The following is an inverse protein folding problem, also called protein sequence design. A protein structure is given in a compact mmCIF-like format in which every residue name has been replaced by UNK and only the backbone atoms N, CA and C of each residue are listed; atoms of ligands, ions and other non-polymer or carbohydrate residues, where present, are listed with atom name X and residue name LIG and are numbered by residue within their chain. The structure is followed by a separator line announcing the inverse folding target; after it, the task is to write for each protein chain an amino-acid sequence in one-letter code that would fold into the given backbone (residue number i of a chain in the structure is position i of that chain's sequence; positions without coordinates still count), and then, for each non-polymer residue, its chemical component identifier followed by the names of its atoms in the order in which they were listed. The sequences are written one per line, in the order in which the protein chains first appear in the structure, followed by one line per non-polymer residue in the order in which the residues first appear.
data_IF_999108923728
#
_entry.id   IF_999108923728
#
_cell.length_a   1.000
_cell.length_b   1.000
_cell.length_c   1.000
_cell.angle_alpha   90.00
_cell.angle_beta   90.00
_cell.angle_gamma   90.00
#
_symmetry.space_group_name_H-M   'P 1'
#
loop_
_entity.id
_entity.type
_entity.pdbx_description
1 polymer ?
#
# COMPACT_ATOMS: atom_id res chain seq x y z
N UNK A 1 11.88 -25.96 18.13
CA UNK A 1 10.67 -26.78 17.23
C UNK A 1 10.17 -27.59 18.19
N UNK A 2 9.21 -27.04 19.02
CA UNK A 2 8.33 -27.75 20.15
C UNK A 2 7.00 -26.94 20.50
N UNK A 3 6.63 -25.74 20.55
CA UNK A 3 5.96 -25.10 21.09
C UNK A 3 4.91 -23.81 20.23
N UNK A 4 4.48 -24.25 19.47
CA UNK A 4 3.61 -23.32 18.71
C UNK A 4 2.40 -24.07 18.27
N UNK A 5 1.77 -25.12 18.57
CA UNK A 5 1.09 -26.43 18.06
C UNK A 5 -0.42 -26.14 18.85
N UNK A 6 -0.74 -25.04 19.30
CA UNK A 6 -2.04 -25.91 20.72
C UNK A 6 -2.99 -24.26 20.36
N UNK A 7 -2.92 -23.81 19.68
CA UNK A 7 -4.00 -22.48 19.99
C UNK A 7 -4.78 -21.87 18.77
N UNK A 8 -5.44 -23.14 17.45
CA UNK A 8 -5.91 -23.00 16.76
C UNK A 8 -7.37 -23.85 16.66
N UNK A 9 -8.04 -24.20 17.53
CA UNK A 9 -8.95 -24.91 17.43
C UNK A 9 -10.25 -23.97 17.76
N UNK A 10 -10.61 -22.66 18.18
CA UNK A 10 -11.46 -21.63 18.86
C UNK A 10 -11.85 -21.07 17.60
N UNK A 11 -11.74 -21.08 16.29
CA UNK A 11 -12.49 -20.26 15.59
C UNK A 11 -13.75 -20.78 15.25
N UNK A 12 -14.89 -20.30 15.56
CA UNK A 12 -16.27 -20.92 15.74
C UNK A 12 -16.69 -19.97 14.40
N UNK A 13 -17.13 -20.24 13.13
CA UNK A 13 -17.84 -19.65 11.73
C UNK A 13 -18.65 -19.61 12.52
N UNK A 14 -18.79 -17.68 12.77
CA UNK A 14 -19.62 -16.77 12.67
C UNK A 14 -20.67 -16.98 11.38
N UNK A 15 -22.02 -17.23 11.27
CA UNK A 15 -22.44 -17.53 10.11
C UNK A 15 -23.22 -16.30 9.77
N UNK A 16 -22.77 -15.51 8.71
CA UNK A 16 -23.67 -14.27 8.40
C UNK A 16 -25.54 -14.30 8.26
N UNK A 17 -26.01 -13.56 8.71
CA UNK A 17 -27.45 -13.19 8.39
C UNK A 17 -27.58 -12.97 7.01
N UNK A 18 -28.27 -14.07 6.25
CA UNK A 18 -28.96 -13.66 4.92
C UNK A 18 -30.32 -12.58 5.18
N UNK A 19 -29.66 -10.92 4.75
CA UNK A 19 -30.81 -10.30 4.57
C UNK A 19 -31.52 -10.01 3.59
N UNK A 20 -32.32 -10.84 2.85
CA UNK A 20 -33.64 -10.37 1.70
C UNK A 20 -34.12 -9.96 2.24
N UNK A 21 -34.71 -8.41 2.48
CA UNK A 21 -35.95 -7.56 2.09
C UNK A 21 -36.10 -6.40 1.97
N UNK A 22 -36.52 -6.16 0.46
CA UNK A 22 -37.47 -4.96 0.32
C UNK A 22 -37.72 -3.66 1.11
N UNK A 23 -37.44 -2.33 0.35
CA UNK A 23 -38.37 -1.28 0.10
C UNK A 23 -38.24 -0.30 -0.47
N UNK A 24 -38.69 -0.39 -1.85
CA UNK A 24 -38.71 0.78 -2.77
C UNK A 24 -39.35 1.52 -2.25
N UNK A 25 -38.94 3.25 -1.79
CA UNK A 25 -39.54 3.76 -2.03
C UNK A 25 -39.42 4.56 -3.31
N UNK A 26 -40.83 4.69 -3.70
CA UNK A 26 -40.68 5.74 -4.97
C UNK A 26 -41.24 6.95 -5.08
N UNK A 27 -39.79 8.03 -4.61
CA UNK A 27 -40.33 8.81 -3.86
C UNK A 27 -40.58 10.22 -5.50
N UNK A 28 -41.47 10.78 -5.76
CA UNK A 28 -42.05 11.60 -6.99
C UNK A 28 -41.78 12.78 -6.99
N UNK A 29 -40.59 12.99 -7.55
CA UNK A 29 -40.04 14.71 -7.67
C UNK A 29 -40.52 15.54 -9.02
N UNK A 30 -41.30 16.87 -8.51
CA UNK A 30 -41.82 17.31 -9.90
C UNK A 30 -41.19 17.81 -10.86
N UNK A 31 -40.40 17.87 -12.22
CA UNK A 31 -39.76 18.44 -13.15
C UNK A 31 -39.75 19.91 -12.38
N UNK A 32 -38.21 20.55 -12.22
CA UNK A 32 -38.18 22.08 -12.86
C UNK A 32 -36.88 21.83 -13.67
N UNK A 33 -37.45 22.16 -14.84
CA UNK A 33 -36.38 21.42 -16.24
C UNK A 33 -36.77 23.58 -16.73
N UNK A 34 -35.32 23.99 -15.94
CA UNK A 34 -34.90 25.51 -16.67
C UNK A 34 -33.44 25.26 -16.07
N UNK A 35 -32.40 24.80 -16.91
CA UNK A 35 -30.86 25.24 -16.94
C UNK A 35 -30.44 24.15 -18.07
N UNK A 36 -29.73 24.81 -19.25
CA UNK A 36 -29.40 23.87 -19.94
C UNK A 36 -28.79 22.46 -20.03
N UNK A 37 -29.37 21.98 -21.18
CA UNK A 37 -28.30 20.88 -21.46
C UNK A 37 -26.73 21.13 -21.22
N UNK A 38 -26.52 20.65 -20.25
CA UNK A 38 -24.85 20.30 -20.37
C UNK A 38 -24.45 18.97 -20.96
N UNK A 39 -23.54 18.77 -21.66
CA UNK A 39 -23.62 17.13 -22.09
C UNK A 39 -22.90 16.26 -21.19
N UNK A 40 -23.95 15.35 -20.92
CA UNK A 40 -23.84 14.32 -20.02
C UNK A 40 -22.26 13.29 -20.25
N UNK A 41 -22.00 12.93 -21.27
CA UNK A 41 -21.12 12.81 -21.92
C UNK A 41 -19.50 13.29 -21.52
N UNK A 42 -19.47 14.19 -21.33
CA UNK A 42 -18.55 14.95 -20.56
C UNK A 42 -17.94 14.24 -19.06
N UNK A 43 -19.41 14.04 -18.08
CA UNK A 43 -19.30 13.96 -16.98
C UNK A 43 -18.95 12.18 -16.98
N UNK A 44 -19.15 11.47 -18.00
CA UNK A 44 -18.91 9.95 -17.77
C UNK A 44 -17.56 10.17 -18.61
N UNK A 45 -17.48 10.53 -19.35
CA UNK A 45 -15.60 10.30 -19.18
C UNK A 45 -14.56 10.87 -18.62
N UNK A 46 -14.88 11.95 -18.00
CA UNK A 46 -14.19 11.81 -16.82
C UNK A 46 -13.87 10.84 -15.53
N UNK A 47 -15.08 10.64 -15.01
CA UNK A 47 -15.31 9.67 -14.07
C UNK A 47 -14.90 8.04 -14.58
N UNK A 48 -14.75 7.60 -16.16
CA UNK A 48 -13.98 6.52 -16.36
C UNK A 48 -12.45 6.77 -16.01
N UNK A 49 -12.06 8.03 -16.79
CA UNK A 49 -10.85 7.94 -16.89
C UNK A 49 -10.19 8.20 -15.46
N UNK A 50 -10.67 8.81 -14.25
CA UNK A 50 -10.34 9.01 -13.30
C UNK A 50 -10.55 7.40 -12.71
N UNK A 51 -11.26 6.74 -12.63
CA UNK A 51 -11.86 5.39 -12.32
C UNK A 51 -10.20 4.11 -12.63
N UNK A 52 -10.12 4.21 -14.06
CA UNK A 52 -9.24 3.58 -14.54
C UNK A 52 -7.73 4.13 -14.14
N UNK A 53 -7.29 5.51 -14.04
CA UNK A 53 -5.85 6.07 -13.63
C UNK A 53 -5.92 5.99 -12.68
N UNK A 54 -6.79 5.75 -11.09
CA UNK A 54 -6.37 5.35 -10.11
C UNK A 54 -6.11 3.85 -9.75
N UNK A 55 -6.90 2.67 -10.92
CA UNK A 55 -6.11 1.44 -10.82
C UNK A 55 -5.05 0.97 -11.27
N UNK A 56 -5.00 1.61 -12.53
CA UNK A 56 -3.38 1.91 -13.01
C UNK A 56 -2.32 1.98 -12.19
N UNK A 57 -2.55 3.20 -11.79
CA UNK A 57 -1.71 3.66 -10.07
C UNK A 57 -1.52 2.68 -9.25
N UNK A 58 -2.46 2.25 -8.77
CA UNK A 58 -2.45 0.94 -7.35
C UNK A 58 -1.46 0.19 -8.00
N UNK A 59 -1.93 -0.49 -9.58
CA UNK A 59 -1.31 -1.35 -9.52
C UNK A 59 0.40 -1.31 -9.68
N UNK A 60 0.75 -0.36 -10.19
CA UNK A 60 2.02 0.69 -10.46
C UNK A 60 2.66 0.73 -8.98
N UNK A 61 2.16 1.51 -7.85
CA UNK A 61 2.88 1.17 -6.76
C UNK A 61 3.16 -0.03 -6.40
N UNK A 62 1.62 -0.89 -6.37
CA UNK A 62 1.66 -2.38 -5.87
C UNK A 62 3.15 -3.00 -6.63
N UNK A 63 3.51 -2.58 -7.99
CA UNK A 63 4.68 -3.42 -8.59
C UNK A 63 6.06 -3.22 -8.06
N UNK A 64 5.99 -1.95 -8.26
CA UNK A 64 7.03 -0.99 -7.11
C UNK A 64 7.59 -2.02 -6.11
N UNK A 65 6.47 -1.22 -4.70
CA UNK A 65 6.13 -2.43 -3.62
C UNK A 65 6.92 -3.55 -3.66
N UNK A 66 6.33 -4.85 -4.39
CA UNK A 66 7.27 -5.87 -4.88
C UNK A 66 8.17 -5.96 -5.59
N UNK A 67 9.10 -5.16 -6.04
CA UNK A 67 9.95 -5.03 -6.77
C UNK A 67 11.07 -4.84 -5.80
N UNK A 68 10.80 -3.22 -4.91
CA UNK A 68 11.82 -3.48 -3.31
C UNK A 68 11.91 -4.90 -2.32
N UNK A 69 11.20 -5.35 -2.26
CA UNK A 69 10.40 -6.51 -1.69
C UNK A 69 11.07 -7.42 -1.80
N UNK A 70 11.67 -7.93 -3.38
CA UNK A 70 12.48 -9.33 -4.24
C UNK A 70 13.37 -8.73 -4.26
N UNK A 71 14.14 -6.97 -4.40
CA UNK A 71 15.45 -7.07 -3.96
C UNK A 71 15.70 -7.18 -2.86
N UNK A 72 14.89 -6.51 -1.57
CA UNK A 72 15.58 -6.53 -0.46
C UNK A 72 15.85 -8.67 0.34
N UNK A 73 15.05 -9.10 -0.45
CA UNK A 73 15.11 -10.53 0.03
C UNK A 73 15.56 -11.60 -0.75
N UNK A 74 16.27 -11.08 -2.33
CA UNK A 74 17.25 -11.79 -3.30
C UNK A 74 19.07 -11.65 -2.90
N UNK A 75 19.06 -9.73 -2.89
CA UNK A 75 20.24 -9.02 -2.68
C UNK A 75 20.54 -7.60 -1.38
N UNK A 76 20.10 -8.65 -0.16
CA UNK A 76 19.68 -7.85 0.90
C UNK A 76 21.11 -6.70 1.19
N UNK A 77 22.99 -7.03 0.65
CA UNK A 77 23.66 -6.45 0.57
C UNK A 77 23.54 -5.26 -0.19
N UNK A 78 22.85 -5.22 -1.43
CA UNK A 78 23.26 -4.28 -2.12
C UNK A 78 21.87 -3.22 -1.92
N UNK A 79 21.04 -3.65 -1.14
CA UNK A 79 19.62 -3.38 -1.10
C UNK A 79 19.63 -2.22 0.41
N UNK A 80 20.76 -2.41 0.64
CA UNK A 80 21.31 -1.40 2.25
C UNK A 80 21.62 0.17 1.25
N UNK A 81 21.61 -0.17 0.15
CA UNK A 81 21.97 1.44 -0.30
C UNK A 81 20.34 2.43 -0.53
N UNK A 82 19.47 1.70 -0.88
CA UNK A 82 17.72 2.09 -1.09
C UNK A 82 17.75 2.80 -0.01
N UNK A 83 18.17 2.63 1.41
CA UNK A 83 17.81 3.60 2.44
C UNK A 83 18.88 4.76 2.59
N UNK A 84 19.81 4.91 1.71
CA UNK A 84 20.96 6.04 2.27
C UNK A 84 21.98 5.74 2.92
N UNK A 85 21.82 4.49 3.62
CA UNK A 85 22.94 4.19 4.93
C UNK A 85 24.41 4.12 4.22
N UNK A 86 25.29 4.61 5.01
CA UNK A 86 26.63 4.20 4.49
C UNK A 86 26.81 2.76 4.20
N UNK A 87 27.77 2.37 3.40
CA UNK A 87 28.37 0.99 3.46
C UNK A 87 28.73 0.29 4.67
N UNK A 88 28.34 -0.91 5.39
CA UNK A 88 29.15 -1.10 6.57
C UNK A 88 30.66 -0.70 6.60
N UNK A 89 30.85 -0.24 7.40
CA UNK A 89 32.91 -0.55 7.16
C UNK A 89 32.87 -1.58 7.48
N UNK A 90 34.56 -1.62 7.39
CA UNK A 90 35.55 -2.95 7.57
C UNK A 90 35.96 -3.58 9.15
N UNK A 91 35.23 -2.68 9.78
CA UNK A 91 35.45 -2.76 11.52
C UNK A 91 33.90 -3.81 11.99
N UNK A 92 32.86 -4.05 10.81
CA UNK A 92 31.87 -4.60 11.42
C UNK A 92 31.90 -5.96 11.56
N UNK A 93 31.54 -7.05 12.22
CA UNK A 93 32.06 -8.25 12.40
C UNK A 93 31.06 -9.15 11.63
N UNK A 94 30.88 -10.50 11.26
CA UNK A 94 30.65 -10.68 10.00
C UNK A 94 29.38 -11.55 10.86
N UNK A 95 29.00 -11.65 12.29
CA UNK A 95 27.83 -11.73 12.74
C UNK A 95 27.25 -10.78 12.56
N UNK A 96 27.31 -9.37 12.81
CA UNK A 96 26.38 -8.27 12.42
C UNK A 96 26.05 -8.05 11.34
N UNK A 97 26.54 -8.21 10.45
CA UNK A 97 26.56 -8.31 9.20
C UNK A 97 25.38 -9.85 8.52
N UNK A 98 25.17 -10.73 8.95
CA UNK A 98 24.56 -12.04 9.01
C UNK A 98 23.05 -11.56 9.41
N UNK A 99 23.27 -10.79 10.54
CA UNK A 99 21.94 -10.16 11.19
C UNK A 99 21.27 -8.83 10.42
N UNK A 100 22.05 -8.11 9.97
CA UNK A 100 21.35 -7.01 9.06
C UNK A 100 20.94 -7.81 7.95
N UNK A 101 21.31 -9.04 6.96
CA UNK A 101 20.68 -9.52 5.58
C UNK A 101 19.41 -10.21 6.52
N UNK A 102 19.32 -11.30 8.08
CA UNK A 102 17.89 -11.57 8.10
C UNK A 102 17.05 -10.87 8.43
N UNK A 103 17.83 -9.11 8.75
CA UNK A 103 16.41 -8.00 9.03
C UNK A 103 16.10 -7.60 8.00
N UNK A 104 16.98 -7.29 6.84
CA UNK A 104 16.55 -7.26 5.26
C UNK A 104 15.79 -8.04 4.62
N UNK A 105 15.97 -9.91 4.71
CA UNK A 105 15.27 -10.09 3.94
C UNK A 105 13.76 -10.51 4.77
N UNK A 106 13.80 -10.01 6.35
CA UNK A 106 12.60 -10.35 6.94
C UNK A 106 11.40 -9.12 6.44
N UNK A 107 12.13 -7.95 6.38
CA UNK A 107 11.57 -6.35 5.83
C UNK A 107 11.15 -6.58 4.21
N UNK A 108 11.96 -7.56 3.28
CA UNK A 108 11.61 -7.43 1.78
C UNK A 108 10.27 -8.55 1.50
N UNK A 109 10.05 -9.16 2.45
CA UNK A 109 8.82 -10.25 3.06
C UNK A 109 7.90 -9.54 3.01
N UNK A 110 7.74 -8.26 4.10
CA UNK A 110 6.60 -7.31 4.63
C UNK A 110 6.41 -6.44 3.12
N UNK A 111 7.62 -6.31 2.22
CA UNK A 111 6.79 -5.44 1.21
C UNK A 111 6.68 -6.23 0.14
N UNK A 112 6.56 -7.81 -0.12
CA UNK A 112 6.01 -8.58 -0.82
C UNK A 112 4.55 -8.42 -0.49
N UNK A 113 3.95 -8.64 0.35
CA UNK A 113 3.28 -8.84 1.18
C UNK A 113 2.38 -7.70 1.04
N UNK A 114 2.94 -6.56 1.19
CA UNK A 114 2.02 -5.21 1.07
C UNK A 114 1.57 -4.83 -0.47
N UNK A 115 2.37 -5.35 -1.39
CA UNK A 115 2.78 -4.75 -2.98
C UNK A 115 1.49 -5.99 -3.51
N UNK A 116 1.72 -7.34 -2.67
CA UNK A 116 0.38 -8.40 -3.19
C UNK A 116 -0.54 -7.95 -2.41
N UNK A 117 -0.87 -7.54 -1.47
CA UNK A 117 -1.85 -6.89 -1.54
C UNK A 117 -2.71 -5.76 -1.99
N UNK A 118 -2.17 -5.11 -2.38
CA UNK A 118 -2.62 -4.16 -3.10
C UNK A 118 -3.11 -4.24 -4.44
N UNK A 119 -1.86 -5.21 -4.89
CA UNK A 119 -2.39 -6.07 -6.25
C UNK A 119 -3.93 -6.53 -6.05
N UNK A 120 -4.09 -7.52 -4.81
CA UNK A 120 -5.17 -8.35 -4.73
C UNK A 120 -6.66 -7.21 -4.81
N UNK A 121 -6.30 -6.39 -4.18
CA UNK A 121 -7.17 -5.45 -4.13
C UNK A 121 -7.74 -4.87 -5.40
N UNK A 122 -6.71 -4.44 -5.92
CA UNK A 122 -6.92 -3.56 -6.98
C UNK A 122 -7.77 -4.39 -8.16
N UNK A 123 -6.89 -5.38 -7.96
CA UNK A 123 -7.49 -6.40 -9.12
C UNK A 123 -9.15 -6.95 -8.40
N UNK A 124 -9.40 -6.92 -7.51
CA UNK A 124 -10.60 -7.15 -7.08
C UNK A 124 -11.72 -6.49 -7.54
N UNK A 125 -11.29 -4.89 -7.79
CA UNK A 125 -11.95 -3.79 -8.28
C UNK A 125 -12.77 -2.88 -6.67
N UNK A 126 -12.16 -3.53 -5.83
CA UNK A 126 -12.30 -3.01 -4.29
C UNK A 126 -12.06 -1.74 -4.00
N UNK A 127 -12.19 -0.35 -4.48
CA UNK A 127 -11.68 0.68 -4.55
C UNK A 127 -11.00 0.99 -3.20
N UNK A 128 -11.90 0.94 -1.87
CA UNK A 128 -12.04 1.32 -0.47
C UNK A 128 -10.77 0.42 -0.01
N UNK A 129 -10.94 -0.82 -0.56
CA UNK A 129 -9.82 -2.03 0.39
C UNK A 129 -8.17 -1.64 -0.35
N UNK A 130 -8.29 -1.30 -1.64
CA UNK A 130 -6.97 -0.62 -2.54
C UNK A 130 -6.30 0.59 -1.98
N UNK A 131 -7.65 1.46 -1.21
CA UNK A 131 -7.47 3.12 -0.95
C UNK A 131 -7.03 3.01 0.32
N UNK A 132 -7.24 1.67 1.23
CA UNK A 132 -6.46 1.27 3.01
C UNK A 132 -5.20 0.69 2.14
N UNK A 133 -5.17 -0.21 1.44
CA UNK A 133 -3.87 -0.40 1.52
C UNK A 133 -2.49 0.32 1.40
N UNK A 134 -2.75 1.31 0.25
CA UNK A 134 -2.26 2.13 -0.08
C UNK A 134 -2.35 3.39 0.89
N UNK A 135 -2.85 3.61 1.62
CA UNK A 135 -2.37 4.95 2.43
C UNK A 135 -2.04 3.86 3.54
N UNK A 136 -2.09 2.95 3.73
CA UNK A 136 -0.73 2.18 4.89
C UNK A 136 0.42 2.23 4.23
N UNK A 137 0.86 1.42 2.77
CA UNK A 137 1.91 2.04 2.44
C UNK A 137 2.77 3.66 2.75
N UNK A 138 1.71 4.37 1.98
CA UNK A 138 2.05 6.15 2.85
C UNK A 138 2.81 6.40 4.08
N UNK A 139 1.92 5.41 5.35
CA UNK A 139 2.23 5.75 6.24
C UNK A 139 3.61 5.15 6.85
N UNK A 140 3.69 3.70 5.98
CA UNK A 140 4.97 3.03 6.35
C UNK A 140 5.69 3.47 5.94
N UNK A 141 5.98 4.59 4.49
CA UNK A 141 7.03 4.97 4.14
C UNK A 141 7.18 6.19 4.84
N UNK A 142 6.31 7.34 5.28
CA UNK A 142 6.64 8.35 6.43
C UNK A 142 7.55 7.48 7.75
N UNK A 143 6.95 6.74 7.90
CA UNK A 143 8.03 6.14 9.39
C UNK A 143 8.97 5.48 8.93
N UNK A 144 9.30 5.28 7.82
CA UNK A 144 10.40 4.76 7.32
C UNK A 144 11.58 6.02 7.16
N UNK A 145 11.02 7.24 6.24
CA UNK A 145 12.36 8.20 6.30
C UNK A 145 11.95 9.60 7.29
N UNK A 146 11.23 8.74 8.49
CA UNK A 146 11.37 9.52 9.88
C UNK A 146 12.43 8.65 10.49
N UNK A 147 12.79 7.38 10.32
CA UNK A 147 13.58 6.42 10.79
C UNK A 147 15.14 6.77 9.82
N UNK A 148 14.87 6.92 8.89
CA UNK A 148 16.61 7.40 8.12
C UNK A 148 17.12 8.57 8.06
N UNK A 149 15.87 9.75 8.35
CA UNK A 149 16.69 10.98 9.02
C UNK A 149 16.40 10.84 10.48
N UNK A 150 16.63 10.35 11.28
CA UNK A 150 17.16 10.22 12.60
C UNK A 150 18.30 9.20 12.55
N UNK A 151 18.64 8.53 11.58
CA UNK A 151 20.06 7.51 12.21
C UNK A 151 21.02 8.22 11.48
N UNK A 152 22.33 8.04 12.04
CA UNK A 152 23.46 8.56 11.83
C UNK A 152 23.84 7.69 10.97
N UNK A 153 24.85 8.54 10.00
CA UNK A 153 25.47 7.72 8.83
C UNK A 153 24.96 8.00 7.52
N UNK A 154 23.57 8.72 7.30
CA UNK A 154 22.55 8.53 6.44
C UNK A 154 23.11 9.45 5.62
N UNK A 155 22.76 9.63 4.32
CA UNK A 155 23.72 10.59 3.31
C UNK A 155 22.22 11.76 3.28
N UNK A 156 22.66 13.15 3.85
CA UNK A 156 21.37 14.37 3.87
C UNK A 156 20.18 14.10 2.91
N UNK A 157 19.22 13.86 3.29
CA UNK A 157 17.96 14.41 2.50
C UNK A 157 17.42 12.38 1.84
N UNK A 158 18.21 11.64 2.27
CA UNK A 158 18.01 9.96 2.11
C UNK A 158 16.15 9.72 2.64
N UNK A 159 15.81 10.39 3.48
CA UNK A 159 14.21 10.80 3.78
C UNK A 159 13.69 11.00 2.54
N UNK A 160 13.83 11.08 1.79
CA UNK A 160 13.00 12.07 0.81
C UNK A 160 13.11 10.85 -0.93
N UNK A 161 13.92 10.00 -0.29
CA UNK A 161 13.76 8.59 -0.75
C UNK A 161 12.46 7.47 -0.42
N UNK A 162 11.81 8.09 0.63
CA UNK A 162 10.64 7.35 1.75
C UNK A 162 9.36 8.32 1.41
N UNK A 163 9.73 9.55 1.61
CA UNK A 163 8.66 10.68 1.85
C UNK A 163 8.24 11.25 0.03
N UNK A 164 9.14 11.34 -0.67
CA UNK A 164 8.22 11.36 -2.19
C UNK A 164 7.17 10.44 -2.46
N UNK A 165 7.60 9.07 -2.70
CA UNK A 165 6.47 8.06 -3.23
C UNK A 165 5.46 8.09 -2.20
N UNK A 166 6.14 8.36 -0.59
CA UNK A 166 4.89 7.98 0.70
C UNK A 166 3.71 8.93 0.50
N UNK A 167 4.05 10.17 0.04
CA UNK A 167 3.15 11.15 0.10
C UNK A 167 2.04 11.13 -0.99
N UNK A 168 2.49 10.65 -2.16
CA UNK A 168 1.67 10.39 -3.19
C UNK A 168 1.29 9.29 -2.71
N UNK A 169 1.10 8.14 -2.38
CA UNK A 169 0.89 7.23 -1.40
C UNK A 169 -0.56 7.34 -0.74
N UNK A 170 0.04 8.41 0.82
CA UNK A 170 -1.49 9.11 1.16
C UNK A 170 -2.43 10.39 0.79
N UNK A 171 -1.97 10.70 -0.28
CA UNK A 171 -2.88 11.46 -1.27
C UNK A 171 -3.99 10.48 -2.35
N UNK A 172 -3.33 9.36 -2.66
CA UNK A 172 -4.04 8.42 -3.64
C UNK A 172 -5.02 7.51 -2.41
N UNK A 173 -4.10 7.17 -1.71
CA UNK A 173 -4.78 6.34 -0.79
C UNK A 173 -6.43 7.19 -0.39
N UNK A 174 -6.13 8.27 0.25
CA UNK A 174 -7.18 9.29 0.69
C UNK A 174 -8.37 9.51 -0.16
N UNK A 175 -8.11 9.63 -1.74
CA UNK A 175 -8.95 10.17 -2.28
C UNK A 175 -9.38 8.90 -2.78
N UNK A 176 -8.58 7.78 -2.71
CA UNK A 176 -9.46 6.08 -2.97
C UNK A 176 -10.58 5.97 -2.09
N UNK A 177 -10.33 6.60 -0.79
CA UNK A 177 -11.27 6.67 0.17
C UNK A 177 -12.42 7.45 0.49
N UNK A 178 -12.09 8.81 -0.24
CA UNK A 178 -13.28 9.73 -0.37
C UNK A 178 -14.71 9.07 -1.49
#
# INVERSE_FOLDING_TARGET
MYLLNREFEHLTIVSLPTLNHCQKHKVHTPAFSLLGNIPKQIETADMTLTNSALHYTSLFLGTVTIGFGLHYTLFPRSAFNNFGFAPPSSSVKPSDLELLDSILILFGAKDLFVGVSIWAAALSGNKRLTGVNILALGLCAALDGWIVKRSEGVVAGAEWGHWGYGSVALVLGAVMLS
#
